data_IF_699560761049
#
_entry.id   IF_699560761049
#
_cell.length_a   1.000
_cell.length_b   1.000
_cell.length_c   1.000
_cell.angle_alpha   90.00
_cell.angle_beta   90.00
_cell.angle_gamma   90.00
#
_symmetry.space_group_name_H-M   'P 1'
#
loop_
_entity.id
_entity.type
_entity.pdbx_description
1 polymer ?
#
# COMPACT_ATOMS: atom_id res chain seq x y z
N UNK A 1 12.11 14.85 8.04
CA UNK A 1 13.12 14.30 8.97
C UNK A 1 13.49 12.85 8.56
N UNK A 2 15.18 12.47 9.11
CA UNK A 2 15.21 11.10 8.60
C UNK A 2 15.57 10.47 9.80
N UNK A 3 14.97 9.60 9.90
CA UNK A 3 15.50 8.30 11.05
C UNK A 3 16.00 7.30 10.66
N UNK A 4 16.78 6.52 11.36
CA UNK A 4 17.32 4.87 11.35
C UNK A 4 17.09 4.14 12.51
N UNK A 5 16.08 3.15 12.06
CA UNK A 5 15.50 2.42 13.14
C UNK A 5 15.97 0.53 13.25
N UNK A 6 16.10 -0.20 14.10
CA UNK A 6 16.41 -1.43 13.82
C UNK A 6 15.08 -2.14 13.68
N UNK A 7 14.98 -3.58 13.49
CA UNK A 7 13.26 -4.45 12.61
C UNK A 7 12.79 -4.81 14.20
N UNK A 8 13.59 -4.07 15.44
CA UNK A 8 12.45 -4.40 16.72
C UNK A 8 12.23 -3.14 17.13
N UNK A 9 12.64 -1.83 16.65
CA UNK A 9 12.08 -0.16 16.63
C UNK A 9 10.66 -0.04 15.64
N UNK A 10 11.25 -0.93 14.75
CA UNK A 10 10.00 -0.64 13.11
C UNK A 10 8.47 -1.83 13.78
N UNK A 11 9.07 -2.58 14.53
CA UNK A 11 7.77 -3.48 14.80
C UNK A 11 6.85 -2.86 15.90
N UNK A 12 7.77 -2.17 16.95
CA UNK A 12 7.28 -1.20 18.58
C UNK A 12 6.23 0.08 17.35
N UNK A 13 7.25 0.97 16.59
CA UNK A 13 6.60 1.62 15.53
C UNK A 13 5.37 1.29 14.60
N UNK A 14 5.34 -0.36 14.06
CA UNK A 14 3.92 -0.65 13.75
C UNK A 14 2.90 -1.10 14.61
N UNK A 15 2.76 -1.25 15.66
CA UNK A 15 2.27 -1.62 17.17
C UNK A 15 1.18 -0.05 17.16
N UNK A 16 2.10 0.81 17.29
CA UNK A 16 1.58 2.24 17.43
C UNK A 16 0.71 2.99 16.34
N UNK A 17 1.36 2.47 15.16
CA UNK A 17 0.65 2.51 13.66
C UNK A 17 -0.62 2.09 13.81
N UNK A 18 -0.57 0.76 14.15
CA UNK A 18 -1.85 -0.13 14.01
C UNK A 18 -3.06 0.32 14.68
N UNK A 19 -2.98 1.15 15.55
CA UNK A 19 -3.95 1.57 16.43
C UNK A 19 -5.07 2.58 15.38
N UNK A 20 -4.43 3.31 14.60
CA UNK A 20 -4.81 3.52 13.26
C UNK A 20 -5.02 3.34 12.22
N UNK A 21 -4.40 2.83 12.12
CA UNK A 21 -4.25 1.92 10.21
C UNK A 21 -4.27 0.69 10.44
N UNK A 22 -4.96 0.03 9.29
CA UNK A 22 -4.07 -1.28 8.86
C UNK A 22 -2.58 -1.13 7.74
N UNK A 23 -1.90 -2.25 7.95
CA UNK A 23 -0.85 -1.34 6.92
C UNK A 23 -0.81 -2.60 6.45
N UNK A 24 -0.65 -2.47 4.70
CA UNK A 24 -0.48 -3.13 3.67
C UNK A 24 1.14 -3.16 3.17
N UNK A 25 1.46 -4.01 2.62
CA UNK A 25 2.91 -4.34 1.98
C UNK A 25 3.13 -5.77 1.33
N UNK A 26 3.44 -6.05 0.42
CA UNK A 26 3.99 -7.29 -0.57
C UNK A 26 4.26 -8.10 0.60
N UNK A 27 3.58 -9.56 0.66
CA UNK A 27 4.04 -10.54 1.37
C UNK A 27 4.10 -11.50 0.51
N UNK A 28 5.15 -12.54 0.80
CA UNK A 28 4.95 -13.89 0.38
C UNK A 28 4.17 -15.19 1.14
N UNK A 29 3.73 -15.26 -0.01
CA UNK A 29 2.56 -16.82 0.51
C UNK A 29 3.00 -18.19 -0.11
N UNK A 30 3.41 -18.79 0.64
CA UNK A 30 4.32 -20.37 0.12
C UNK A 30 3.18 -20.83 -0.43
N UNK A 31 3.17 -21.44 -1.55
CA UNK A 31 2.79 -22.77 -2.16
C UNK A 31 1.44 -22.15 -2.37
N UNK A 32 1.19 -21.28 -2.57
CA UNK A 32 -0.16 -20.48 -3.63
C UNK A 32 0.07 -20.06 -4.84
N UNK A 33 1.27 -20.45 -5.60
CA UNK A 33 1.33 -19.47 -6.53
C UNK A 33 0.26 -20.05 -7.82
N UNK A 34 0.73 -20.38 -9.26
CA UNK A 34 0.37 -20.76 -10.45
C UNK A 34 0.13 -21.98 -10.19
N UNK A 35 1.49 -22.56 -10.06
CA UNK A 35 1.49 -24.14 -9.50
C UNK A 35 1.72 -24.45 -8.06
N UNK A 36 1.28 -25.91 -7.98
CA UNK A 36 1.10 -26.09 -6.28
C UNK A 36 2.47 -25.94 -5.73
N UNK A 37 4.13 -25.95 -6.08
CA UNK A 37 5.20 -25.85 -5.55
C UNK A 37 5.89 -24.16 -5.99
N UNK A 38 5.10 -22.87 -6.46
CA UNK A 38 5.23 -21.89 -6.48
C UNK A 38 4.94 -21.21 -5.27
N UNK A 39 5.58 -19.85 -5.05
CA UNK A 39 5.16 -18.64 -4.33
C UNK A 39 4.61 -18.17 -5.07
N UNK A 40 3.64 -16.93 -3.80
CA UNK A 40 3.33 -16.10 -4.93
C UNK A 40 3.41 -14.74 -3.77
N UNK A 41 3.51 -13.71 -4.39
CA UNK A 41 4.09 -12.59 -3.97
C UNK A 41 2.70 -10.90 -3.91
N UNK A 42 2.13 -10.87 -2.92
CA UNK A 42 0.89 -10.21 -3.43
C UNK A 42 0.83 -9.13 -1.99
N UNK A 43 -0.34 -8.31 -2.29
CA UNK A 43 -0.44 -7.27 -1.42
C UNK A 43 -1.59 -7.82 -0.39
N UNK A 44 -1.02 -7.96 0.97
CA UNK A 44 -1.60 -8.06 2.03
C UNK A 44 -1.52 -7.58 3.06
N UNK A 45 -2.52 -7.37 4.87
CA UNK A 45 -2.03 -6.93 5.89
C UNK A 45 -0.85 -7.38 6.32
N UNK A 46 0.20 -6.87 7.02
CA UNK A 46 1.52 -7.54 7.78
C UNK A 46 1.31 -6.98 8.84
N UNK A 47 1.83 -7.75 10.21
CA UNK A 47 1.99 -7.06 11.35
C UNK A 47 3.44 -7.27 11.77
N UNK A 48 4.20 -7.57 11.53
CA UNK A 48 5.76 -7.64 11.39
C UNK A 48 6.31 -6.75 10.30
N UNK A 49 7.22 -6.14 10.41
CA UNK A 49 8.84 -5.78 9.08
C UNK A 49 9.28 -6.75 8.39
N UNK A 50 9.36 -8.12 9.36
CA UNK A 50 9.87 -8.98 8.61
C UNK A 50 8.68 -10.09 7.11
N UNK A 51 7.83 -9.44 7.70
CA UNK A 51 6.56 -9.82 6.54
C UNK A 51 6.64 -9.11 4.81
N UNK A 52 7.98 -8.22 5.20
CA UNK A 52 7.77 -7.30 3.88
C UNK A 52 8.63 -7.80 3.16
N UNK A 53 8.27 -7.83 1.61
CA UNK A 53 8.95 -8.86 0.61
C UNK A 53 9.44 -7.39 -0.25
N UNK A 54 10.53 -6.85 0.05
CA UNK A 54 11.06 -5.55 -0.59
C UNK A 54 11.71 -5.47 -1.66
N UNK A 55 12.72 -6.68 -2.09
CA UNK A 55 13.90 -7.60 -3.08
C UNK A 55 13.02 -8.31 -3.80
N UNK A 56 11.92 -8.18 -4.14
CA UNK A 56 11.24 -9.02 -5.17
C UNK A 56 10.35 -8.72 -5.67
N UNK A 57 9.79 -8.49 -6.76
CA UNK A 57 8.58 -8.17 -7.73
C UNK A 57 7.21 -8.66 -7.10
N UNK A 58 5.97 -7.91 -6.66
CA UNK A 58 5.09 -8.49 -6.54
C UNK A 58 4.38 -8.79 -7.39
N UNK A 59 3.39 -10.32 -7.55
CA UNK A 59 2.86 -10.88 -8.43
C UNK A 59 1.65 -9.86 -9.26
N UNK A 60 0.80 -9.26 -7.80
CA UNK A 60 -0.09 -8.30 -8.21
C UNK A 60 0.09 -6.77 -8.10
N UNK A 61 -0.28 -5.97 -8.76
CA UNK A 61 -0.37 -4.89 -8.29
C UNK A 61 -0.97 -4.28 -7.21
N UNK A 62 -0.18 -3.05 -6.57
CA UNK A 62 -1.24 -2.07 -5.34
C UNK A 62 -2.46 -2.36 -5.01
N UNK A 63 -3.04 -1.75 -6.31
CA UNK A 63 -4.44 -1.40 -7.01
C UNK A 63 -5.17 -2.17 -6.13
N UNK A 64 -5.33 -3.77 -6.15
CA UNK A 64 -6.02 -4.47 -5.70
C UNK A 64 -6.45 -4.25 -4.23
N UNK A 65 -5.73 -3.75 -3.49
CA UNK A 65 -6.21 -3.07 -2.39
C UNK A 65 -6.96 -2.14 -1.81
N UNK A 66 -6.66 -1.12 -2.77
CA UNK A 66 -7.71 0.25 -3.31
C UNK A 66 -9.51 -0.30 -3.83
N UNK A 67 -9.10 -0.95 -5.34
CA UNK A 67 -9.57 -1.69 -6.27
C UNK A 67 -9.86 -2.91 -6.28
N UNK A 68 -10.42 -3.61 -4.99
CA UNK A 68 -10.91 -5.10 -4.98
C UNK A 68 -11.22 -5.75 -6.22
N UNK A 69 -10.92 -7.15 -6.77
CA UNK A 69 -12.00 -7.55 -7.84
C UNK A 69 -13.00 -7.74 -7.82
N UNK A 70 -13.21 -8.18 -6.08
CA UNK A 70 -14.85 -8.37 -6.15
C UNK A 70 -15.05 -7.51 -5.13
N UNK A 71 -16.18 -6.67 -4.58
CA UNK A 71 -16.91 -6.32 -3.81
C UNK A 71 -18.20 -6.35 -3.63
N UNK A 72 -18.90 -6.45 -2.36
CA UNK A 72 -20.29 -6.32 -2.08
C UNK A 72 -20.74 -4.91 -1.73
N UNK A 73 -21.63 -4.59 -2.91
CA UNK A 73 -21.77 -2.43 -2.93
C UNK A 73 -23.17 -3.03 -2.15
N UNK A 74 -24.54 -3.29 -2.07
CA UNK A 74 -25.22 -3.27 -1.35
C UNK A 74 -26.26 -5.22 -1.38
N UNK A 75 -26.93 -5.21 -0.30
CA UNK A 75 -27.32 -6.26 -0.40
C UNK A 75 -28.90 -5.92 -0.02
N UNK A 76 -29.73 -7.02 -1.12
CA UNK A 76 -31.22 -6.88 -1.18
C UNK A 76 -31.54 -8.25 -0.49
N UNK A 77 -32.23 -7.17 0.41
CA UNK A 77 -33.37 -8.61 1.22
C UNK A 77 -34.97 -7.66 1.21
N UNK A 78 -35.44 -9.06 0.33
CA UNK A 78 -37.44 -8.52 0.09
C UNK A 78 -37.54 -7.59 -0.64
N UNK A 79 -38.02 -6.44 0.05
CA UNK A 79 -38.06 -5.23 -0.19
C UNK A 79 -37.40 -3.95 0.14
N UNK A 80 -36.01 -4.29 0.56
CA UNK A 80 -35.26 -3.50 1.38
C UNK A 80 -34.01 -3.78 0.61
N UNK A 81 -33.05 -2.39 0.58
CA UNK A 81 -31.57 -2.79 0.16
C UNK A 81 -30.86 -2.36 0.83
N UNK A 82 -29.90 -2.33 1.45
CA UNK A 82 -29.08 -1.76 2.62
C UNK A 82 -27.42 -2.12 1.66
N UNK A 83 -26.92 -0.37 2.13
CA UNK A 83 -25.01 -0.28 1.33
C UNK A 83 -24.20 -1.51 2.18
N UNK A 84 -23.57 -2.24 1.71
CA UNK A 84 -22.25 -2.60 2.04
C UNK A 84 -21.59 -1.51 3.39
N UNK A 85 -21.29 -2.30 4.84
CA UNK A 85 -20.38 -1.41 5.44
C UNK A 85 -19.28 -1.87 5.42
N UNK A 86 -18.58 -1.41 4.88
CA UNK A 86 -16.73 -1.14 5.07
C UNK A 86 -16.31 -1.99 6.62
N UNK A 87 -15.73 -3.10 6.45
CA UNK A 87 -15.50 -4.01 7.16
C UNK A 87 -14.57 -2.88 8.67
N UNK A 88 -14.07 -2.54 7.96
CA UNK A 88 -13.08 -1.00 8.65
C UNK A 88 -12.99 0.37 8.69
N UNK A 89 -13.31 1.01 10.12
CA UNK A 89 -13.08 2.92 9.58
C UNK A 89 -11.50 3.32 9.57
N UNK A 90 -10.55 2.05 9.84
CA UNK A 90 -9.05 2.75 9.94
C UNK A 90 -8.90 3.02 8.77
N UNK A 91 -8.11 3.84 8.70
CA UNK A 91 -7.22 4.14 7.59
C UNK A 91 -5.92 3.20 7.27
N UNK A 92 -5.99 2.98 5.89
CA UNK A 92 -4.79 2.25 5.00
C UNK A 92 -3.65 2.87 4.85
N UNK A 93 -2.10 2.43 5.60
CA UNK A 93 -1.04 2.61 4.83
C UNK A 93 -0.44 1.54 4.47
N UNK A 94 -0.19 1.73 3.14
CA UNK A 94 0.55 0.97 1.97
C UNK A 94 1.87 1.14 1.52
N UNK A 95 2.53 0.32 1.90
CA UNK A 95 3.97 0.17 1.43
C UNK A 95 3.93 -0.07 -0.05
N UNK A 96 4.68 0.87 -1.28
CA UNK A 96 4.44 0.89 -2.22
C UNK A 96 5.50 1.64 -3.23
N UNK A 97 6.05 1.09 -4.48
CA UNK A 97 7.06 1.67 -4.89
C UNK A 97 7.02 2.67 -6.01
N UNK A 98 7.60 3.95 -6.13
CA UNK A 98 7.33 5.13 -6.39
C UNK A 98 6.44 4.62 -8.02
N UNK A 99 6.86 3.70 -8.80
CA UNK A 99 5.98 3.50 -9.87
C UNK A 99 4.81 3.17 -9.64
N UNK A 100 4.28 2.41 -8.48
CA UNK A 100 2.92 1.63 -8.29
C UNK A 100 2.08 2.75 -7.71
N UNK A 101 3.00 3.84 -6.65
CA UNK A 101 2.44 5.22 -6.36
C UNK A 101 1.68 6.40 -7.75
N UNK A 102 3.07 6.36 -8.48
CA UNK A 102 2.54 6.87 -9.73
C UNK A 102 1.18 6.34 -10.84
N UNK A 103 0.99 4.91 -10.63
CA UNK A 103 -0.01 4.17 -11.86
C UNK A 103 -1.26 4.37 -10.80
N UNK A 104 -1.11 4.77 -9.31
CA UNK A 104 -2.27 4.72 -8.52
C UNK A 104 -2.73 6.32 -8.47
N UNK A 105 -2.19 7.18 -8.98
CA UNK A 105 -2.22 8.90 -9.07
C UNK A 105 -3.19 8.61 -10.65
N UNK A 106 -2.62 7.56 -11.55
CA UNK A 106 -3.40 7.76 -12.98
C UNK A 106 -5.11 7.17 -12.79
N UNK A 107 -4.83 6.30 -12.02
CA UNK A 107 -6.45 5.68 -11.48
C UNK A 107 -7.58 6.69 -10.97
N UNK A 108 -7.05 7.25 -9.92
CA UNK A 108 -7.44 8.73 -9.66
C UNK A 108 -7.52 9.67 -10.31
N UNK A 109 -7.09 9.59 -11.80
CA UNK A 109 -7.67 10.36 -13.08
C UNK A 109 -8.92 9.99 -13.73
N UNK A 110 -8.84 8.67 -13.50
CA UNK A 110 -9.96 7.53 -13.99
C UNK A 110 -11.18 8.05 -13.42
N UNK A 111 -10.97 7.75 -11.61
CA UNK A 111 -12.08 7.36 -11.07
C UNK A 111 -12.71 9.02 -10.85
N UNK A 112 -11.82 9.86 -9.84
CA UNK A 112 -12.21 10.85 -9.34
C UNK A 112 -12.50 12.42 -10.47
N UNK A 113 -12.20 12.12 -11.44
CA UNK A 113 -11.59 13.22 -12.48
C UNK A 113 -12.59 12.95 -14.03
N UNK A 114 -13.31 12.10 -14.20
CA UNK A 114 -14.06 11.61 -15.78
C UNK A 114 -15.37 12.87 -15.49
N UNK A 115 -14.68 13.88 -15.90
CA UNK A 115 -15.55 15.12 -16.25
C UNK A 115 -15.91 15.33 -14.66
N UNK A 116 -17.66 15.17 -14.98
CA UNK A 116 -18.25 15.94 -13.88
C UNK A 116 -18.86 14.65 -12.64
N UNK A 117 -18.39 13.38 -13.29
CA UNK A 117 -18.41 12.40 -11.82
C UNK A 117 -17.77 11.44 -11.40
N UNK A 118 -17.91 11.92 -10.28
CA UNK A 118 -16.72 11.03 -9.41
C UNK A 118 -17.42 9.70 -9.07
N UNK A 119 -16.42 8.45 -9.04
CA UNK A 119 -17.02 7.00 -8.11
C UNK A 119 -16.68 7.04 -6.85
N UNK A 120 -18.13 7.18 -6.12
CA UNK A 120 -18.15 7.07 -4.92
C UNK A 120 -17.79 6.16 -3.89
N UNK A 121 -17.50 4.83 -4.19
CA UNK A 121 -16.55 3.63 -4.10
C UNK A 121 -15.13 4.45 -3.78
N UNK A 122 -14.74 4.29 -5.22
CA UNK A 122 -13.29 4.29 -5.20
C UNK A 122 -12.84 5.48 -4.39
N UNK A 123 -13.47 7.00 -4.00
CA UNK A 123 -12.92 7.82 -3.73
C UNK A 123 -13.13 7.50 -1.61
N UNK A 124 -14.29 6.78 -1.58
CA UNK A 124 -14.11 6.44 -0.21
C UNK A 124 -13.09 5.61 0.75
N UNK A 125 -12.63 4.69 -0.67
CA UNK A 125 -11.37 3.80 -0.33
C UNK A 125 -10.22 4.56 -0.12
N UNK A 126 -10.18 5.80 -1.59
CA UNK A 126 -9.12 5.89 -1.85
C UNK A 126 -8.81 7.05 -0.76
N UNK A 127 -9.45 8.16 -0.07
CA UNK A 127 -9.47 8.72 1.10
C UNK A 127 -8.61 8.58 2.38
N UNK A 128 -8.61 6.94 2.76
CA UNK A 128 -8.39 6.34 3.32
C UNK A 128 -6.99 5.80 3.76
N UNK A 129 -6.56 6.15 2.17
CA UNK A 129 -4.90 5.54 1.33
C UNK A 129 -4.23 6.27 2.49
N UNK A 130 -3.06 6.26 2.72
CA UNK A 130 -1.62 6.65 2.96
C UNK A 130 -0.56 5.73 2.34
N UNK A 131 0.46 6.71 1.86
CA UNK A 131 1.80 5.40 1.06
C UNK A 131 2.71 5.61 2.22
N UNK A 132 3.48 4.72 2.44
CA UNK A 132 4.62 4.74 2.25
C UNK A 132 5.43 4.20 1.32
N UNK A 133 6.42 5.22 0.64
CA UNK A 133 7.04 4.72 -0.33
C UNK A 133 8.78 4.18 -0.53
N UNK A 134 8.34 2.93 -0.88
CA UNK A 134 9.80 1.94 -0.67
C UNK A 134 10.47 2.41 -1.52
N UNK A 135 11.53 2.86 -1.32
CA UNK A 135 12.77 3.04 -2.57
C UNK A 135 13.23 1.96 -2.87
N UNK A 136 13.09 2.18 -4.28
CA UNK A 136 14.28 0.86 -5.05
C UNK A 136 15.65 0.90 -5.20
N UNK A 137 16.33 -0.07 -4.75
CA UNK A 137 17.93 -0.12 -5.04
C UNK A 137 18.24 -0.58 -6.26
N UNK A 138 17.45 -1.51 -6.74
CA UNK A 138 17.93 -2.29 -8.14
C UNK A 138 16.46 -1.91 -8.88
N UNK A 139 16.64 -2.42 -10.17
CA UNK A 139 15.82 -2.57 -11.02
C UNK A 139 15.50 -3.54 -11.21
N UNK A 140 14.35 -4.62 -11.92
CA UNK A 140 14.30 -6.06 -12.36
C UNK A 140 14.38 -5.74 -13.90
N UNK A 141 14.69 -6.42 -15.13
CA UNK A 141 14.74 -6.99 -16.07
C UNK A 141 13.51 -6.44 -16.89
N UNK A 142 12.47 -6.06 -16.29
CA UNK A 142 11.25 -5.61 -16.70
C UNK A 142 10.79 -4.23 -16.36
N UNK A 143 11.59 -3.98 -15.56
CA UNK A 143 11.67 -2.80 -15.31
C UNK A 143 11.70 -1.47 -16.32
N UNK A 144 11.07 -0.73 -16.52
CA UNK A 144 10.66 0.68 -17.61
C UNK A 144 10.71 1.60 -16.80
N UNK A 145 10.44 1.98 -15.35
CA UNK A 145 10.30 3.54 -15.23
C UNK A 145 11.10 4.12 -15.37
N UNK A 146 11.97 4.33 -15.42
CA UNK A 146 13.15 5.47 -15.82
C UNK A 146 12.98 5.78 -16.40
N UNK A 147 12.44 5.09 -17.89
CA UNK A 147 11.73 5.63 -19.00
C UNK A 147 10.53 6.69 -18.92
N UNK A 148 9.75 5.90 -18.72
CA UNK A 148 8.40 6.55 -17.97
C UNK A 148 8.93 7.52 -16.94
N UNK A 149 9.72 7.90 -17.03
CA UNK A 149 10.18 8.75 -15.48
C UNK A 149 8.86 8.81 -13.89
N UNK A 150 8.57 7.13 -13.95
CA UNK A 150 7.91 6.82 -12.97
C UNK A 150 8.49 6.50 -11.25
N UNK A 151 10.12 6.39 -11.72
CA UNK A 151 10.78 6.29 -10.69
C UNK A 151 10.88 6.92 -9.55
N UNK A 152 9.92 8.14 -9.46
CA UNK A 152 10.66 9.27 -8.45
C UNK A 152 8.82 9.24 -8.28
N UNK A 153 8.39 9.48 -7.04
CA UNK A 153 7.27 10.38 -6.93
C UNK A 153 7.14 11.46 -5.22
N UNK A 154 6.32 12.12 -5.53
CA UNK A 154 6.13 13.55 -3.95
C UNK A 154 4.82 12.82 -3.48
N UNK A 155 3.97 11.87 -3.80
CA UNK A 155 3.07 11.20 -3.15
C UNK A 155 2.89 10.53 -2.32
N UNK A 156 3.63 10.45 -0.76
CA UNK A 156 3.64 9.70 0.12
C UNK A 156 3.77 10.60 1.30
N UNK A 157 3.50 9.48 2.00
CA UNK A 157 3.76 10.38 3.67
C UNK A 157 5.16 10.28 3.92
N UNK A 158 5.37 9.02 4.66
CA UNK A 158 6.54 8.73 4.43
C UNK A 158 7.37 8.05 3.29
N UNK A 159 8.88 7.81 3.46
CA UNK A 159 9.40 7.04 2.27
C UNK A 159 10.16 5.92 3.12
N UNK A 160 10.64 4.89 2.82
CA UNK A 160 11.48 3.96 3.50
C UNK A 160 12.63 3.58 2.87
N UNK A 161 13.72 3.56 3.06
CA UNK A 161 14.65 2.40 2.71
C UNK A 161 15.18 1.17 3.44
N UNK A 162 14.81 0.00 2.64
CA UNK A 162 15.47 -1.04 3.75
C UNK A 162 17.49 -1.42 3.05
N UNK A 163 17.66 -1.45 4.34
CA UNK A 163 19.39 -1.87 4.37
C UNK A 163 19.53 -3.68 5.35
N UNK A 164 20.31 -4.11 5.50
CA UNK A 164 20.17 -5.30 5.68
C UNK A 164 19.61 -5.41 7.38
N UNK A 165 20.46 -4.45 8.30
CA UNK A 165 19.68 -4.43 9.74
C UNK A 165 18.84 -3.26 10.08
N UNK A 166 18.73 -2.27 9.32
CA UNK A 166 18.51 -1.22 9.53
C UNK A 166 17.53 -0.86 8.52
N UNK A 167 16.14 0.32 9.03
CA UNK A 167 15.61 0.93 8.10
C UNK A 167 15.25 2.74 8.10
N UNK A 168 16.07 3.03 6.67
CA UNK A 168 16.20 4.17 6.55
C UNK A 168 13.99 5.12 6.53
N UNK A 169 14.02 5.90 7.48
CA UNK A 169 12.70 6.51 7.49
C UNK A 169 12.96 7.79 6.95
N UNK A 170 12.19 8.69 6.14
CA UNK A 170 12.21 10.05 5.54
C UNK A 170 10.41 10.09 5.79
N UNK A 171 10.60 10.86 6.84
CA UNK A 171 8.87 11.52 7.33
C UNK A 171 8.75 12.88 6.92
N UNK A 172 8.04 12.88 5.64
CA UNK A 172 7.29 13.58 4.71
C UNK A 172 5.93 14.74 5.52
N UNK A 173 5.38 13.87 5.74
CA UNK A 173 3.89 14.61 6.63
C UNK A 173 3.68 14.49 8.15
N UNK A 174 3.79 16.10 8.64
CA UNK A 174 3.58 16.18 10.00
C UNK A 174 3.37 15.05 10.84
N UNK A 175 1.78 14.70 10.84
CA UNK A 175 1.37 13.96 11.11
C UNK A 175 2.02 12.43 11.77
N UNK A 176 2.74 12.23 10.90
CA UNK A 176 3.84 10.71 11.96
C UNK A 176 4.87 11.40 12.76
N UNK A 177 5.21 12.23 12.61
CA UNK A 177 6.37 12.33 13.74
C UNK A 177 6.22 12.27 14.79
N UNK A 178 4.74 12.41 15.21
CA UNK A 178 4.32 11.74 16.90
C UNK A 178 4.64 10.51 17.04
N UNK A 179 4.89 9.41 15.61
CA UNK A 179 5.48 7.75 15.76
C UNK A 179 6.72 7.93 16.05
N UNK A 180 7.57 8.85 15.59
CA UNK A 180 8.77 8.58 15.90
C UNK A 180 9.90 9.48 16.90
N UNK A 181 9.14 10.03 17.95
CA UNK A 181 9.58 10.66 19.03
C UNK A 181 9.43 9.54 20.27
#
# INVERSE_FOLDING_TARGET
MGYKLNLKEVNDLFNELKKEYIIYAPKRFEKQGRYSDTDIIKYDVINNVEEIVYNEKSTYPVKEVITPISQTLYYFIENEFRESKMDSQKKMLIFARPCDINAQRRQDTIYLKNRNFEDTFYKRMRDRVKFICMECTEGWDTCFCTTMNSNKTDDYSLAVRFNEDNLLFNVKEEEFNKYFE
#
